data_IF_358751908240
#
_entry.id   IF_358751908240
#
_cell.length_a   1.000
_cell.length_b   1.000
_cell.length_c   1.000
_cell.angle_alpha   90.00
_cell.angle_beta   90.00
_cell.angle_gamma   90.00
#
_symmetry.space_group_name_H-M   'P 1'
#
loop_
_entity.id
_entity.type
_entity.pdbx_description
1 polymer ?
#
# COMPACT_ATOMS: atom_id res chain seq x y z
N UNK A 1 -7.95 27.47 -1.81
CA UNK A 1 -8.56 26.49 -2.16
C UNK A 1 -8.11 25.06 -1.11
N UNK A 2 -9.58 24.63 -0.67
CA UNK A 2 -9.69 23.10 -0.36
C UNK A 2 -8.75 22.18 -0.46
N UNK A 3 -8.43 21.42 0.23
CA UNK A 3 -7.41 19.78 -0.57
C UNK A 3 -7.74 18.89 0.54
N UNK A 4 -9.03 18.28 -0.53
CA UNK A 4 -9.16 16.67 -0.47
C UNK A 4 -7.80 15.26 -0.38
N UNK A 5 -8.15 14.91 0.73
CA UNK A 5 -7.06 13.89 0.43
C UNK A 5 -7.88 12.72 0.82
N UNK A 6 -7.85 12.11 -0.17
CA UNK A 6 -8.39 10.27 -0.48
C UNK A 6 -7.55 9.44 0.24
N UNK A 7 -7.89 8.84 1.68
CA UNK A 7 -6.86 7.70 1.99
C UNK A 7 -7.55 6.02 1.74
N UNK A 8 -8.74 6.08 1.33
CA UNK A 8 -9.43 4.91 1.40
C UNK A 8 -9.22 4.28 0.27
N UNK A 9 -9.31 2.65 -0.10
CA UNK A 9 -8.23 1.72 -0.79
C UNK A 9 -10.01 1.98 -2.09
N UNK A 10 -9.71 2.01 -3.33
CA UNK A 10 -10.82 2.29 -4.48
C UNK A 10 -9.89 1.27 -5.61
N UNK A 11 -11.28 1.14 -6.32
CA UNK A 11 -10.39 0.40 -7.73
C UNK A 11 -9.99 1.18 -8.57
N UNK A 12 -8.92 0.91 -9.68
CA UNK A 12 -8.76 1.79 -10.90
C UNK A 12 -9.35 2.73 -11.59
N UNK A 13 -9.24 4.09 -11.66
CA UNK A 13 -10.22 4.41 -12.53
C UNK A 13 -11.03 5.51 -11.51
N UNK A 14 -11.67 4.98 -10.57
CA UNK A 14 -12.85 5.53 -9.18
C UNK A 14 -12.51 6.97 -8.99
N UNK A 15 -11.49 7.69 -8.63
CA UNK A 15 -11.32 8.79 -8.20
C UNK A 15 -11.65 9.71 -9.58
N UNK A 16 -11.01 9.27 -10.66
CA UNK A 16 -11.33 10.29 -11.46
C UNK A 16 -12.89 10.14 -11.95
N UNK A 17 -13.27 8.71 -12.14
CA UNK A 17 -15.03 8.79 -12.09
C UNK A 17 -16.11 9.45 -11.53
N UNK A 18 -15.58 8.99 -10.44
CA UNK A 18 -15.97 8.99 -9.14
C UNK A 18 -16.25 10.61 -8.49
N UNK A 19 -15.15 10.50 -8.16
CA UNK A 19 -14.69 11.62 -6.69
C UNK A 19 -14.46 12.96 -7.39
N UNK A 20 -13.68 13.09 -8.90
CA UNK A 20 -13.17 14.27 -9.72
C UNK A 20 -14.76 14.68 -10.10
N UNK A 21 -15.60 14.46 -10.52
CA UNK A 21 -16.91 15.03 -10.96
C UNK A 21 -17.77 16.10 -9.40
N UNK A 22 -17.44 15.65 -8.11
CA UNK A 22 -18.24 16.26 -6.78
C UNK A 22 -17.40 17.38 -6.80
N UNK A 23 -16.22 17.01 -6.85
CA UNK A 23 -15.14 18.72 -6.50
C UNK A 23 -15.46 19.59 -7.33
N UNK A 24 -15.52 21.01 -6.02
CA UNK A 24 -15.96 22.43 -6.59
C UNK A 24 -14.82 22.72 -7.04
N UNK A 25 -15.03 23.77 -7.91
CA UNK A 25 -13.34 24.52 -8.64
C UNK A 25 -12.39 24.98 -7.66
N UNK A 26 -12.35 25.02 -6.82
CA UNK A 26 -11.96 25.59 -5.14
C UNK A 26 -11.05 24.73 -4.65
N UNK A 27 -11.12 22.81 -5.15
CA UNK A 27 -10.79 22.25 -4.64
C UNK A 27 -9.39 21.10 -5.16
N UNK A 28 -8.96 20.81 -4.41
CA UNK A 28 -7.64 20.35 -5.14
C UNK A 28 -7.52 18.88 -4.23
N UNK A 29 -7.21 17.64 -4.90
CA UNK A 29 -7.14 16.27 -4.47
C UNK A 29 -6.29 15.68 -4.41
N UNK A 30 -5.83 15.23 -3.57
CA UNK A 30 -4.56 14.22 -3.47
C UNK A 30 -5.28 12.92 -3.29
N UNK A 31 -5.06 11.79 -3.59
CA UNK A 31 -4.78 10.31 -3.74
C UNK A 31 -3.54 10.06 -2.65
N UNK A 32 -4.46 9.45 -1.52
CA UNK A 32 -3.29 8.88 -0.56
C UNK A 32 -3.49 7.31 0.13
N UNK A 33 -3.65 6.35 -0.62
CA UNK A 33 -3.94 5.19 0.10
C UNK A 33 -3.31 4.69 1.26
N UNK A 34 -3.75 4.52 2.36
CA UNK A 34 -2.98 3.92 3.22
C UNK A 34 -2.42 2.67 3.18
N UNK A 35 -1.45 2.28 3.94
CA UNK A 35 -0.73 1.18 4.11
C UNK A 35 -0.84 -0.21 5.52
N UNK A 36 -2.15 -0.31 6.17
CA UNK A 36 -2.40 -0.06 7.60
C UNK A 36 -3.18 -1.38 7.52
N UNK A 37 -2.59 -1.94 9.17
CA UNK A 37 -3.20 -3.54 9.02
C UNK A 37 -4.19 -3.40 10.27
N UNK A 38 -4.70 -4.26 10.59
CA UNK A 38 -5.80 -4.07 11.77
C UNK A 38 -5.03 -4.65 13.06
N UNK A 39 -4.88 -4.24 13.77
CA UNK A 39 -4.09 -4.50 14.87
C UNK A 39 -3.00 -3.65 15.68
N UNK A 40 -2.23 -3.07 14.50
CA UNK A 40 -1.71 -2.40 14.24
C UNK A 40 -1.81 -0.58 13.84
N UNK A 41 -2.49 -0.28 13.23
CA UNK A 41 -2.96 0.67 12.59
C UNK A 41 -2.35 1.98 12.69
N UNK A 42 -2.74 2.32 14.25
CA UNK A 42 -1.73 3.58 14.76
C UNK A 42 -0.17 3.38 14.79
N UNK A 43 0.67 1.98 14.85
CA UNK A 43 2.13 1.77 14.39
C UNK A 43 2.41 2.34 13.20
N UNK A 44 1.45 1.68 12.29
CA UNK A 44 1.64 1.79 10.97
C UNK A 44 1.39 3.29 10.47
N UNK A 45 0.79 3.94 10.96
CA UNK A 45 0.35 5.43 10.31
C UNK A 45 1.60 5.92 10.76
N UNK A 46 2.51 5.70 11.99
CA UNK A 46 3.21 6.60 12.99
C UNK A 46 4.25 6.33 11.86
N UNK A 47 4.57 4.73 11.77
CA UNK A 47 6.19 4.45 11.27
C UNK A 47 5.89 3.94 9.50
N UNK A 48 5.76 4.04 9.03
CA UNK A 48 4.81 3.56 7.45
C UNK A 48 6.16 3.16 7.09
N UNK A 49 6.41 2.17 6.22
CA UNK A 49 7.31 1.78 5.04
C UNK A 49 7.43 2.92 4.14
N UNK A 50 6.47 3.58 3.36
CA UNK A 50 6.35 4.80 2.53
C UNK A 50 4.83 5.22 2.62
N UNK A 51 4.90 6.41 1.79
CA UNK A 51 3.61 6.90 1.63
C UNK A 51 3.25 7.27 0.30
N UNK A 52 2.26 6.52 -0.48
CA UNK A 52 2.15 6.46 -1.72
C UNK A 52 0.90 7.75 -1.97
N UNK A 53 1.35 8.72 -2.79
CA UNK A 53 0.71 9.92 -3.72
C UNK A 53 0.66 9.86 -5.44
N UNK A 54 -1.42 9.76 -5.48
CA UNK A 54 -1.77 9.73 -6.59
C UNK A 54 -1.83 11.19 -7.03
N UNK A 55 -1.18 11.83 -7.89
CA UNK A 55 -1.47 13.31 -7.86
C UNK A 55 -1.79 14.07 -9.52
N UNK A 56 -2.33 14.26 -9.26
CA UNK A 56 -2.99 15.59 -10.36
C UNK A 56 -2.33 17.37 -10.50
N UNK A 57 -3.03 17.42 -8.68
CA UNK A 57 -2.04 19.08 -8.75
C UNK A 57 -0.81 18.68 -8.05
N UNK A 58 0.21 19.08 -8.21
CA UNK A 58 1.49 18.92 -7.39
C UNK A 58 1.25 20.26 -6.07
N UNK A 59 0.16 21.00 -6.04
CA UNK A 59 0.33 21.88 -4.75
C UNK A 59 -0.36 21.11 -3.72
N UNK A 60 -1.75 20.03 -4.15
CA UNK A 60 -2.46 19.62 -3.00
C UNK A 60 -1.17 18.36 -2.49
N UNK A 61 -0.85 17.58 -3.48
CA UNK A 61 0.30 16.96 -2.79
C UNK A 61 1.49 17.01 -2.07
N UNK A 62 2.21 18.65 -1.95
CA UNK A 62 3.21 19.12 -1.82
C UNK A 62 2.80 19.36 -0.12
N UNK A 63 1.77 19.96 -0.31
CA UNK A 63 0.87 20.25 1.00
C UNK A 63 0.62 18.98 2.21
N UNK A 64 0.14 18.24 1.11
CA UNK A 64 0.03 16.98 2.15
C UNK A 64 1.68 16.47 2.14
N UNK A 65 2.62 16.71 1.69
CA UNK A 65 3.75 16.25 2.37
C UNK A 65 3.97 17.05 3.26
N UNK A 66 4.49 18.12 3.17
CA UNK A 66 4.29 18.75 4.35
C UNK A 66 3.54 18.55 5.48
N UNK A 67 2.40 18.24 5.78
CA UNK A 67 1.83 17.86 6.36
C UNK A 67 2.06 16.35 7.28
N UNK A 68 2.38 15.62 6.49
CA UNK A 68 3.32 14.15 7.08
C UNK A 68 4.17 14.28 7.29
N UNK A 69 5.41 15.12 7.10
CA UNK A 69 6.23 15.45 7.24
C UNK A 69 6.37 15.96 8.77
N UNK A 70 5.17 16.55 9.50
CA UNK A 70 5.33 16.71 10.66
C UNK A 70 5.53 15.64 11.78
N UNK A 71 4.70 14.31 11.27
CA UNK A 71 4.45 13.37 11.86
C UNK A 71 5.50 12.19 12.05
N UNK A 72 6.34 12.39 10.44
CA UNK A 72 7.47 11.00 10.16
C UNK A 72 8.18 11.90 9.16
N UNK A 73 9.58 10.63 8.96
CA UNK A 73 10.31 10.63 7.64
C UNK A 73 10.26 9.64 6.78
N UNK A 74 8.76 9.27 6.80
CA UNK A 74 8.93 8.49 5.70
C UNK A 74 9.17 8.36 4.34
N UNK A 75 9.60 7.60 3.24
CA UNK A 75 9.65 7.91 1.97
C UNK A 75 8.53 8.01 1.44
N UNK A 76 8.49 8.96 -0.20
CA UNK A 76 7.41 9.65 -0.61
C UNK A 76 7.43 8.76 -1.79
N UNK A 77 6.24 8.02 -2.18
CA UNK A 77 6.43 7.95 -3.58
C UNK A 77 4.80 8.71 -4.17
N UNK A 78 5.61 9.23 -5.48
CA UNK A 78 4.39 10.47 -6.06
C UNK A 78 4.31 9.72 -7.81
N UNK A 79 3.02 9.26 -7.83
CA UNK A 79 2.76 8.62 -9.36
C UNK A 79 2.01 9.30 -9.33
N UNK A 80 0.63 9.08 -10.93
CA UNK A 80 -0.55 9.44 -11.21
C UNK A 80 -1.56 8.53 -10.69
N UNK A 81 -2.46 9.42 -10.38
CA UNK A 81 -3.62 8.89 -9.26
C UNK A 81 -4.06 6.98 -9.60
N UNK A 82 -4.17 6.97 -10.99
CA UNK A 82 -4.45 5.56 -11.61
C UNK A 82 -3.35 4.82 -11.34
N UNK A 83 -2.07 5.43 -11.40
CA UNK A 83 -0.92 4.24 -10.68
C UNK A 83 -1.16 4.18 -9.39
N UNK A 84 -1.73 4.82 -8.24
CA UNK A 84 -1.37 4.70 -6.86
C UNK A 84 -2.80 4.09 -6.83
N UNK A 85 -4.07 4.32 -7.35
CA UNK A 85 -5.32 3.16 -7.44
C UNK A 85 -4.74 1.50 -7.18
N UNK A 86 -4.14 1.37 -8.36
CA UNK A 86 -3.43 0.31 -8.77
C UNK A 86 -2.39 -0.35 -8.20
N UNK A 87 -1.68 0.24 -7.59
CA UNK A 87 -0.40 -0.17 -6.66
C UNK A 87 -1.07 -0.48 -5.54
N UNK A 88 -2.15 0.05 -4.89
CA UNK A 88 -2.74 -0.26 -3.33
C UNK A 88 -3.26 -1.51 -3.85
N UNK A 89 -3.57 -2.04 -5.02
CA UNK A 89 -5.21 -3.19 -5.07
C UNK A 89 -3.58 -3.81 -5.28
N UNK A 90 -2.98 -3.94 -5.91
CA UNK A 90 -1.71 -4.69 -6.29
C UNK A 90 -1.06 -5.27 -5.47
N UNK A 91 -1.00 -4.61 -4.27
CA UNK A 91 0.23 -4.81 -2.74
C UNK A 91 -1.03 -5.29 -2.18
N UNK A 92 -2.37 -5.27 -1.72
CA UNK A 92 -3.20 -5.87 -1.21
C UNK A 92 -3.49 -7.69 -1.67
N UNK A 93 -3.66 -7.49 -3.22
CA UNK A 93 -3.20 -8.68 -3.38
C UNK A 93 -2.41 -9.57 -3.37
N UNK A 94 -1.17 -8.73 -3.40
CA UNK A 94 0.43 -9.62 -3.39
C UNK A 94 0.42 -10.22 -2.07
N UNK A 95 -0.11 -9.52 -0.88
CA UNK A 95 0.19 -10.07 0.24
C UNK A 95 -1.34 -11.06 0.53
N UNK A 96 -2.34 -11.40 -0.13
CA UNK A 96 -3.18 -12.19 -0.34
C UNK A 96 -2.25 -13.78 -0.60
N UNK A 97 -2.20 -13.35 -1.86
CA UNK A 97 -0.93 -14.56 -2.78
C UNK A 97 0.17 -14.97 -1.95
N UNK A 98 0.35 -14.59 -1.07
CA UNK A 98 1.48 -15.03 -0.16
C UNK A 98 1.39 -15.63 0.98
N UNK A 99 0.21 -15.24 1.78
CA UNK A 99 -0.62 -16.00 2.77
C UNK A 99 -1.45 -17.54 1.97
N UNK A 100 -2.05 -16.86 0.84
CA UNK A 100 -2.50 -18.10 0.13
C UNK A 100 -1.61 -19.16 -0.43
N UNK A 101 -0.10 -19.21 -0.86
CA UNK A 101 1.10 -19.94 -1.10
C UNK A 101 1.41 -20.64 0.20
N UNK A 102 1.95 -20.22 1.38
CA UNK A 102 2.12 -20.67 2.63
C UNK A 102 1.33 -21.33 3.01
N UNK A 103 -0.19 -20.95 2.94
CA UNK A 103 -1.45 -22.39 4.19
C UNK A 103 -1.15 -23.31 2.36
N UNK A 104 -1.02 -23.54 1.25
CA UNK A 104 -0.54 -24.76 0.31
C UNK A 104 0.83 -25.43 0.79
N UNK A 105 1.48 -24.47 1.10
CA UNK A 105 2.88 -25.27 1.74
C UNK A 105 2.81 -25.85 3.11
N UNK A 106 1.59 -25.42 3.99
CA UNK A 106 1.32 -26.06 5.12
C UNK A 106 0.74 -27.32 5.17
N UNK A 107 -0.32 -27.70 4.19
CA UNK A 107 -1.27 -28.49 3.82
C UNK A 107 -0.19 -29.41 3.34
N UNK A 108 1.16 -29.07 2.30
CA UNK A 108 1.78 -29.78 2.16
C UNK A 108 2.79 -30.69 3.32
N UNK A 109 2.73 -29.83 3.66
CA UNK A 109 3.55 -30.62 4.99
C UNK A 109 2.92 -31.46 6.36
N UNK A 110 1.39 -31.37 6.12
CA UNK A 110 0.56 -32.23 6.72
C UNK A 110 0.63 -33.52 6.00
N UNK A 111 1.45 -33.75 4.82
CA UNK A 111 0.99 -34.72 4.16
C UNK A 111 2.66 -35.96 4.04
N UNK A 112 3.46 -34.78 4.11
CA UNK A 112 4.97 -35.27 4.00
C UNK A 112 5.33 -35.32 5.56
N UNK A 113 6.16 -36.26 5.81
CA UNK A 113 6.96 -37.18 6.91
C UNK A 113 7.93 -35.98 7.13
N UNK A 114 8.39 -35.82 8.24
CA UNK A 114 9.57 -34.71 8.79
C UNK A 114 9.49 -33.04 8.10
N UNK A 115 8.80 -32.39 7.97
CA UNK A 115 8.76 -31.71 7.19
C UNK A 115 7.63 -30.63 8.37
N UNK A 116 8.16 -29.30 8.41
CA UNK A 116 7.52 -28.22 9.00
C UNK A 116 7.61 -26.62 8.35
N UNK A 117 5.99 -26.31 8.38
CA UNK A 117 5.95 -24.77 7.81
C UNK A 117 6.86 -23.80 8.40
N UNK A 118 6.83 -23.88 9.61
CA UNK A 118 7.56 -22.78 10.09
C UNK A 118 9.39 -22.88 9.45
N UNK A 119 10.08 -24.00 9.24
CA UNK A 119 11.29 -24.29 8.89
C UNK A 119 11.35 -23.92 7.68
N UNK A 120 10.58 -24.08 6.78
CA UNK A 120 10.11 -23.96 5.49
C UNK A 120 10.19 -21.89 5.48
N UNK A 121 9.36 -21.34 6.19
CA UNK A 121 8.78 -20.16 6.14
C UNK A 121 10.26 -19.38 6.58
N UNK A 122 10.81 -19.56 7.56
CA UNK A 122 11.90 -19.29 8.42
C UNK A 122 13.42 -19.21 7.19
N UNK A 123 13.38 -20.00 6.68
CA UNK A 123 14.49 -20.32 5.35
C UNK A 123 14.12 -19.25 4.16
N UNK A 124 12.41 -19.47 3.59
CA UNK A 124 12.18 -18.14 2.80
C UNK A 124 11.99 -16.58 3.32
N UNK A 125 12.27 -16.35 4.16
CA UNK A 125 12.75 -15.54 4.94
C UNK A 125 14.68 -14.73 4.80
N UNK A 126 15.04 -15.40 4.88
CA UNK A 126 16.76 -15.46 4.09
C UNK A 126 16.54 -15.18 2.93
N UNK A 127 15.76 -15.40 1.56
CA UNK A 127 15.43 -15.87 0.10
C UNK A 127 15.52 -14.11 -0.37
N UNK A 128 15.54 -13.31 0.40
CA UNK A 128 15.27 -12.15 -0.16
C UNK A 128 15.48 -11.12 -1.48
N UNK A 129 16.84 -12.04 -2.33
CA UNK A 129 17.04 -11.84 -3.72
C UNK A 129 16.30 -11.88 -4.40
N UNK A 130 15.65 -12.87 -4.40
CA UNK A 130 14.63 -13.53 -5.67
C UNK A 130 13.64 -13.42 -5.33
N UNK A 131 12.74 -13.67 -4.01
CA UNK A 131 11.45 -13.11 -3.28
C UNK A 131 10.99 -11.80 -3.36
N UNK A 132 11.77 -10.94 -3.03
CA UNK A 132 11.42 -9.35 -3.18
C UNK A 132 12.43 -8.93 -4.04
N UNK A 133 12.77 -9.21 -5.44
CA UNK A 133 14.01 -8.50 -6.05
C UNK A 133 13.84 -6.95 -6.95
N UNK A 134 14.76 -6.43 -6.26
CA UNK A 134 14.62 -4.78 -6.85
C UNK A 134 14.78 -4.47 -8.30
N UNK A 135 14.07 -5.81 -9.15
CA UNK A 135 13.75 -5.65 -10.76
C UNK A 135 13.32 -6.13 -10.72
#
# INVERSE_FOLDING_TARGET
PKIVIIISTVLPGTIRREIFPLLGPNTKLCYNPFFIAMGTTIKDFLYPEFILFGVQDLEASNKAEKFYRTIHNAPFFKTTIENAELIKVVYNTFISTKIGFINTVMEMCHHLPNTNVDDITNALKLATKRIISDK
#
